data_IF_843675208383
#
_entry.id   IF_843675208383
#
_cell.length_a   1.000
_cell.length_b   1.000
_cell.length_c   1.000
_cell.angle_alpha   90.00
_cell.angle_beta   90.00
_cell.angle_gamma   90.00
#
_symmetry.space_group_name_H-M   'P 1'
#
loop_
_entity.id
_entity.type
_entity.pdbx_description
1 polymer ?
#
# COMPACT_ATOMS: atom_id res chain seq x y z
N UNK A 1 20.06 1.04 0.32
CA UNK A 1 18.92 0.82 -0.69
C UNK A 1 18.79 2.67 -1.56
N UNK A 2 18.41 2.82 -2.94
CA UNK A 2 18.28 3.86 -3.17
C UNK A 2 16.55 3.43 -3.31
N UNK A 3 16.16 3.60 -2.79
CA UNK A 3 14.10 3.71 -2.81
C UNK A 3 13.24 4.88 -3.35
N UNK A 4 12.86 4.93 -3.89
CA UNK A 4 12.30 6.41 -4.06
C UNK A 4 10.69 5.63 -5.20
N UNK A 5 9.56 5.47 -4.13
CA UNK A 5 8.54 5.12 -4.75
C UNK A 5 7.59 6.37 -5.36
N UNK A 6 7.10 6.35 -6.46
CA UNK A 6 6.16 7.09 -6.57
C UNK A 6 4.65 6.37 -6.37
N UNK A 7 3.45 7.57 -5.76
CA UNK A 7 2.29 7.02 -5.39
C UNK A 7 1.97 7.60 -7.09
N UNK A 8 1.03 7.26 -7.74
CA UNK A 8 -0.25 7.61 -9.05
C UNK A 8 -1.36 7.51 -9.02
N UNK A 9 -2.68 8.12 -8.96
CA UNK A 9 -3.93 7.84 -8.65
C UNK A 9 -4.38 7.96 -10.27
N UNK A 10 -5.06 6.79 -10.42
CA UNK A 10 -5.50 6.40 -11.84
C UNK A 10 -6.92 6.06 -11.81
N UNK A 11 -7.96 6.63 -12.75
CA UNK A 11 -9.20 6.07 -12.83
C UNK A 11 -9.40 4.75 -13.46
N UNK A 12 -11.16 4.41 -13.09
CA UNK A 12 -11.11 3.04 -13.73
C UNK A 12 -10.92 1.98 -15.22
N UNK A 13 -10.77 3.45 -15.68
CA UNK A 13 -10.49 3.13 -16.96
C UNK A 13 -8.95 2.78 -17.46
N UNK A 14 -8.18 3.03 -16.62
CA UNK A 14 -6.78 2.55 -16.69
C UNK A 14 -6.63 0.87 -15.77
N UNK A 15 -7.73 0.91 -15.32
CA UNK A 15 -7.43 -0.29 -14.63
C UNK A 15 -8.33 -1.47 -14.64
N UNK A 16 -9.36 -1.08 -15.90
CA UNK A 16 -10.34 -1.78 -16.76
C UNK A 16 -9.39 -3.29 -17.14
N UNK A 17 -10.45 -4.09 -16.46
CA UNK A 17 -10.09 -5.70 -16.97
C UNK A 17 -8.81 -6.40 -16.07
N UNK A 18 -8.24 -5.93 -15.17
CA UNK A 18 -8.05 -6.34 -14.00
C UNK A 18 -8.61 -7.05 -12.88
N UNK A 19 -9.40 -6.32 -12.54
CA UNK A 19 -10.28 -6.75 -11.23
C UNK A 19 -9.76 -6.03 -9.86
N UNK A 20 -8.95 -5.79 -10.12
CA UNK A 20 -7.95 -4.96 -9.01
C UNK A 20 -8.11 -3.54 -8.92
N UNK A 21 -8.09 -2.33 -7.84
CA UNK A 21 -8.19 -1.39 -7.41
C UNK A 21 -6.81 -0.60 -7.12
N UNK A 22 -5.60 -1.80 -7.31
CA UNK A 22 -4.54 -0.79 -6.78
C UNK A 22 -3.23 -2.14 -7.53
N UNK A 23 -2.23 -1.32 -7.65
CA UNK A 23 -0.82 -2.70 -7.98
C UNK A 23 0.40 -1.89 -6.63
N UNK A 24 1.14 -2.46 -6.96
CA UNK A 24 2.58 -2.75 -6.99
C UNK A 24 3.64 -2.71 -8.01
N UNK A 25 3.95 -2.04 -8.92
CA UNK A 25 5.68 -2.61 -9.25
C UNK A 25 6.55 -2.10 -8.94
N UNK A 26 7.39 -2.89 -8.44
CA UNK A 26 8.68 -2.88 -7.53
C UNK A 26 9.52 -2.66 -8.79
N UNK A 27 9.99 -2.97 -9.75
CA UNK A 27 10.85 -3.03 -10.56
C UNK A 27 10.93 -1.31 -10.88
N UNK A 28 9.86 -0.66 -11.44
CA UNK A 28 9.61 0.63 -11.81
C UNK A 28 9.17 1.75 -10.17
N UNK A 29 9.35 0.91 -8.87
CA UNK A 29 9.09 1.68 -7.82
C UNK A 29 7.85 2.59 -7.79
N UNK A 30 6.49 1.64 -8.07
CA UNK A 30 5.20 2.82 -8.69
C UNK A 30 4.24 1.86 -7.72
N UNK A 31 3.21 2.98 -7.12
CA UNK A 31 2.12 2.37 -6.76
C UNK A 31 0.98 2.62 -7.67
N UNK A 32 0.26 2.10 -8.09
CA UNK A 32 -1.04 2.81 -8.60
C UNK A 32 -2.18 2.67 -7.82
N UNK A 33 -2.95 3.40 -7.89
CA UNK A 33 -4.34 3.04 -6.79
C UNK A 33 -5.93 4.15 -7.84
N UNK A 34 -6.48 3.54 -7.53
CA UNK A 34 -7.98 3.55 -8.37
C UNK A 34 -8.52 5.18 -7.47
N UNK A 35 -8.62 5.82 -7.90
CA UNK A 35 -9.21 7.50 -7.26
C UNK A 35 -10.51 7.41 -6.79
N UNK A 36 -11.53 6.10 -7.42
CA UNK A 36 -13.16 5.89 -7.31
C UNK A 36 -13.22 5.30 -5.73
N UNK A 37 -12.54 4.89 -5.25
CA UNK A 37 -12.36 4.26 -4.17
C UNK A 37 -13.09 4.94 -2.65
N UNK A 38 -13.68 4.23 -2.36
CA UNK A 38 -13.91 4.72 -0.83
C UNK A 38 -12.92 5.46 0.03
N UNK A 39 -12.82 6.19 1.16
CA UNK A 39 -11.57 6.59 1.77
C UNK A 39 -11.25 5.32 2.40
N UNK A 40 -12.30 4.39 3.20
CA UNK A 40 -11.73 3.75 4.11
C UNK A 40 -11.04 2.81 3.19
N UNK A 41 -11.40 2.06 2.08
CA UNK A 41 -10.74 1.43 0.99
C UNK A 41 -9.71 1.74 0.43
N UNK A 42 -9.64 2.90 0.37
CA UNK A 42 -8.32 3.68 -0.24
C UNK A 42 -7.31 3.36 0.60
N UNK A 43 -7.38 3.81 2.15
CA UNK A 43 -6.52 3.20 3.19
C UNK A 43 -5.93 2.20 2.81
N UNK A 44 -6.51 0.77 2.97
CA UNK A 44 -6.87 -0.55 2.92
C UNK A 44 -5.63 -0.80 2.09
N UNK A 45 -6.24 -0.59 0.80
CA UNK A 45 -5.64 -0.40 -0.96
C UNK A 45 -3.95 0.04 -0.68
N UNK A 46 -3.90 1.31 -0.54
CA UNK A 46 -2.30 1.92 -0.21
C UNK A 46 -1.04 0.95 0.41
N UNK A 47 -1.86 0.65 1.90
CA UNK A 47 -1.11 0.03 2.56
C UNK A 47 -0.97 -1.44 2.50
N UNK A 48 -2.13 -1.53 1.26
CA UNK A 48 -1.41 -3.36 1.02
C UNK A 48 -0.47 -3.75 0.09
N UNK A 49 -0.72 -2.14 -0.76
CA UNK A 49 0.27 -2.18 -1.83
C UNK A 49 2.06 -1.60 -1.38
N UNK A 50 1.69 -0.37 -0.35
CA UNK A 50 2.77 -0.39 0.51
C UNK A 50 3.93 -2.13 1.05
N UNK A 51 2.71 -2.82 1.75
CA UNK A 51 3.36 -4.05 1.91
C UNK A 51 4.06 -5.54 1.35
N UNK A 52 3.60 -5.28 -0.06
CA UNK A 52 4.02 -5.66 -1.39
C UNK A 52 5.15 -5.01 -1.76
N UNK A 53 5.54 -3.88 -1.91
CA UNK A 53 6.64 -2.82 -2.10
C UNK A 53 7.86 -3.41 -1.06
N UNK A 54 7.70 -3.19 0.00
CA UNK A 54 8.50 -3.72 1.58
C UNK A 54 8.80 -4.99 1.20
N UNK A 55 7.75 -6.03 1.28
CA UNK A 55 8.34 -7.48 0.85
C UNK A 55 9.34 -7.49 -0.23
N UNK A 56 9.06 -7.16 -1.24
CA UNK A 56 9.89 -7.11 -2.78
C UNK A 56 11.24 -6.62 -2.38
N UNK A 57 10.98 -5.30 -1.76
CA UNK A 57 12.68 -4.46 -2.03
C UNK A 57 13.34 -4.50 -0.47
N UNK A 58 12.98 -5.75 0.40
CA UNK A 58 13.56 -6.18 1.69
C UNK A 58 14.26 -7.49 1.31
N UNK A 59 13.92 -8.08 -0.07
CA UNK A 59 14.15 -9.42 -0.71
C UNK A 59 13.66 -10.00 0.67
N UNK A 60 12.26 -10.22 1.09
CA UNK A 60 11.03 -11.13 2.01
C UNK A 60 10.86 -12.08 0.68
N UNK A 61 10.61 -13.37 1.12
CA UNK A 61 10.47 -14.39 0.60
C UNK A 61 8.80 -14.41 0.06
N UNK A 62 8.29 -13.99 -1.17
CA UNK A 62 7.24 -14.26 -1.45
C UNK A 62 6.87 -15.50 -1.84
N UNK A 63 5.59 -15.94 -1.00
CA UNK A 63 5.09 -17.06 -0.92
C UNK A 63 3.50 -17.11 -0.98
N UNK A 64 3.00 -18.10 -1.45
CA UNK A 64 1.12 -17.90 -1.40
C UNK A 64 0.40 -17.73 0.07
N UNK A 65 1.29 -17.51 0.85
CA UNK A 65 0.78 -16.63 2.00
C UNK A 65 1.09 -15.47 1.95
N UNK A 66 1.64 -15.00 1.41
CA UNK A 66 1.87 -13.60 1.07
C UNK A 66 0.82 -12.31 1.23
N UNK A 67 0.19 -12.84 0.58
CA UNK A 67 -1.69 -12.16 0.32
C UNK A 67 -2.02 -12.07 1.35
N UNK A 68 -2.08 -13.18 2.29
CA UNK A 68 -2.88 -13.12 3.59
C UNK A 68 -1.86 -12.75 4.84
N UNK A 69 -0.82 -12.13 4.79
CA UNK A 69 0.08 -11.69 5.94
C UNK A 69 -0.24 -10.18 5.96
N UNK A 70 0.60 -10.24 4.51
CA UNK A 70 0.13 -8.35 4.03
C UNK A 70 -1.03 -7.81 4.11
N UNK A 71 -1.92 -8.22 4.03
CA UNK A 71 -3.29 -7.80 4.53
C UNK A 71 -3.82 -7.85 6.02
N UNK A 72 -3.41 -8.92 7.23
CA UNK A 72 -3.47 -8.73 8.03
C UNK A 72 -2.61 -7.73 9.11
N UNK A 73 -1.24 -7.21 7.97
CA UNK A 73 -0.48 -6.52 8.58
C UNK A 73 -1.02 -4.82 8.24
N UNK A 74 -1.77 -4.63 7.15
CA UNK A 74 -2.59 -3.48 6.55
C UNK A 74 -3.66 -3.57 7.75
N UNK A 75 -3.88 -4.09 8.15
CA UNK A 75 -5.41 -4.46 9.13
C UNK A 75 -4.96 -4.05 10.73
N UNK A 76 -4.07 -4.41 11.07
CA UNK A 76 -3.18 -3.91 12.10
C UNK A 76 -2.64 -2.52 12.15
N UNK A 77 -2.20 -2.42 11.31
CA UNK A 77 -1.27 -0.73 10.95
C UNK A 77 -2.40 0.06 11.17
N UNK A 78 -3.28 0.07 10.51
CA UNK A 78 -5.08 1.23 10.19
C UNK A 78 -5.48 1.17 11.61
N UNK A 79 -5.71 -0.16 12.66
CA UNK A 79 -5.98 0.16 13.18
C UNK A 79 -5.22 0.78 14.49
N UNK A 80 -4.10 0.54 14.92
CA UNK A 80 -2.95 1.58 15.44
C UNK A 80 -3.10 2.93 15.29
N UNK A 81 -2.56 2.96 14.16
CA UNK A 81 -2.87 4.18 13.87
C UNK A 81 -4.63 5.42 13.49
N UNK A 82 -6.03 4.59 13.45
CA UNK A 82 -6.54 5.21 13.51
C UNK A 82 -7.12 5.06 15.18
N UNK A 83 -6.31 4.37 16.08
CA UNK A 83 -6.51 4.76 17.28
C UNK A 83 -5.50 5.65 17.94
N UNK A 84 -4.43 6.41 17.28
CA UNK A 84 -3.64 6.89 17.98
C UNK A 84 -2.71 7.85 16.35
N UNK A 85 -4.18 8.90 16.10
CA UNK A 85 -3.92 9.93 14.84
C UNK A 85 -2.52 10.59 15.12
N UNK A 86 -2.03 10.98 16.60
CA UNK A 86 -1.38 11.79 17.00
C UNK A 86 -0.28 11.75 16.86
N UNK A 87 0.44 9.93 17.11
CA UNK A 87 1.32 9.38 16.83
C UNK A 87 1.92 9.41 15.43
N UNK A 88 1.27 8.73 14.60
CA UNK A 88 1.41 9.28 13.31
C UNK A 88 1.97 10.53 13.05
N UNK A 89 1.36 11.53 13.31
CA UNK A 89 1.37 12.98 13.03
C UNK A 89 2.59 13.34 13.58
N UNK A 90 3.18 13.10 15.09
CA UNK A 90 4.27 12.97 15.14
C UNK A 90 5.41 12.24 14.59
N UNK A 91 4.98 11.04 14.16
CA UNK A 91 6.49 10.22 13.09
C UNK A 91 6.37 10.95 11.83
N UNK A 92 5.28 11.57 11.34
CA UNK A 92 5.23 12.29 10.03
C UNK A 92 6.27 13.73 10.22
N UNK A 93 6.31 14.21 11.00
CA UNK A 93 7.22 15.16 11.46
C UNK A 93 8.59 15.26 11.47
N UNK A 94 9.00 13.83 11.75
CA UNK A 94 10.57 13.50 12.30
C UNK A 94 11.44 13.64 11.07
N UNK A 95 10.54 13.40 9.79
CA UNK A 95 11.56 13.53 8.54
C UNK A 95 10.79 14.48 7.70
#
# INVERSE_FOLDING_TARGET
MNLTFTVLFLNDAQMAGTGAVGYCDPETQTIGLVGSQSTDLMQDTFLHEVFHAIVHVMDLKETETEENYVRRLVTGLCTVWNNNPAAFKSWSGLV
#
